data_IF_030805789062
#
_entry.id   IF_030805789062
#
_cell.length_a   1.000
_cell.length_b   1.000
_cell.length_c   1.000
_cell.angle_alpha   90.00
_cell.angle_beta   90.00
_cell.angle_gamma   90.00
#
_symmetry.space_group_name_H-M   'P 1'
#
loop_
_entity.id
_entity.type
_entity.pdbx_description
1 polymer ?
#
# COMPACT_ATOMS: atom_id res chain seq x y z
N UNK A 1 4.99 0.86 -18.11
CA UNK A 1 3.73 1.48 -18.45
C UNK A 1 3.67 2.80 -19.36
N UNK A 2 2.67 3.02 -20.09
CA UNK A 2 3.14 3.91 -21.11
C UNK A 2 2.48 5.44 -19.95
N UNK A 3 3.10 6.96 -20.11
CA UNK A 3 3.18 8.03 -19.03
C UNK A 3 1.88 8.26 -18.54
N UNK A 4 1.34 8.18 -20.15
CA UNK A 4 -0.37 9.15 -20.74
C UNK A 4 -0.97 8.12 -19.38
N UNK A 5 -1.05 6.85 -19.47
CA UNK A 5 -1.92 6.31 -19.13
C UNK A 5 -2.00 5.89 -17.75
N UNK A 6 -0.56 6.21 -16.93
CA UNK A 6 -0.25 6.56 -15.44
C UNK A 6 -0.88 7.95 -15.15
N UNK A 7 -0.91 9.05 -15.49
CA UNK A 7 -1.50 10.03 -15.05
C UNK A 7 -3.04 9.96 -15.12
N UNK A 8 -3.78 9.37 -16.45
CA UNK A 8 -5.59 9.20 -16.44
C UNK A 8 -5.80 8.49 -15.14
N UNK A 9 -4.71 7.56 -14.69
CA UNK A 9 -4.84 6.75 -13.91
C UNK A 9 -5.02 7.21 -12.47
N UNK A 10 -3.81 7.62 -12.89
CA UNK A 10 -3.44 8.57 -10.84
C UNK A 10 -4.31 10.02 -11.21
N UNK A 11 -4.59 10.82 -11.49
CA UNK A 11 -6.10 11.45 -11.70
C UNK A 11 -7.52 11.18 -11.18
N UNK A 12 -7.90 10.06 -12.14
CA UNK A 12 -9.24 9.46 -11.64
C UNK A 12 -9.33 8.54 -10.46
N UNK A 13 -8.02 8.34 -9.55
CA UNK A 13 -8.02 7.85 -8.49
C UNK A 13 -7.18 8.24 -7.40
N UNK A 14 -7.10 9.34 -7.75
CA UNK A 14 -6.13 10.51 -6.80
C UNK A 14 -6.74 10.38 -5.45
N UNK A 15 -7.88 10.33 -4.91
CA UNK A 15 -8.93 10.17 -3.71
C UNK A 15 -8.58 8.96 -3.21
N UNK A 16 -8.16 7.62 -3.92
CA UNK A 16 -8.19 6.68 -3.52
C UNK A 16 -6.90 6.46 -2.68
N UNK A 17 -7.01 5.43 -1.26
CA UNK A 17 -6.59 5.63 -0.27
C UNK A 17 -5.26 5.22 -0.40
N UNK A 18 -5.45 3.96 -1.55
CA UNK A 18 -3.82 3.12 -2.33
C UNK A 18 -3.35 3.89 -2.78
N UNK A 19 -3.66 4.95 -3.57
CA UNK A 19 -2.75 6.35 -4.46
C UNK A 19 -2.46 7.04 -3.48
N UNK A 20 -3.33 7.48 -2.12
CA UNK A 20 -2.86 8.54 -1.39
C UNK A 20 -1.95 8.28 -0.32
N UNK A 21 -2.12 6.92 0.13
CA UNK A 21 -0.72 6.48 0.76
C UNK A 21 0.51 5.52 -0.08
N UNK A 22 0.70 6.06 -1.26
CA UNK A 22 1.65 5.70 -1.91
C UNK A 22 1.44 3.93 -2.09
N UNK A 23 0.64 3.39 -2.33
CA UNK A 23 0.69 1.74 -1.81
C UNK A 23 0.80 1.36 -3.37
N UNK A 24 -0.03 2.06 -4.44
CA UNK A 24 0.43 2.40 -6.01
C UNK A 24 1.00 3.39 -6.40
N UNK A 25 1.91 2.68 -7.27
CA UNK A 25 3.12 3.94 -7.70
C UNK A 25 3.38 3.52 -8.99
N UNK A 26 4.19 4.61 -9.80
CA UNK A 26 4.86 3.90 -10.83
C UNK A 26 6.21 4.06 -11.12
N UNK A 27 7.44 3.80 -11.81
CA UNK A 27 8.67 4.43 -12.05
C UNK A 27 8.86 4.01 -13.23
N UNK A 28 9.98 4.62 -13.65
CA UNK A 28 10.84 4.15 -15.09
C UNK A 28 11.74 3.33 -14.77
N UNK A 29 12.17 2.94 -13.55
CA UNK A 29 13.53 2.53 -13.72
C UNK A 29 13.16 1.20 -12.48
N UNK A 30 14.20 0.68 -12.24
CA UNK A 30 14.39 -0.85 -11.47
C UNK A 30 14.76 -0.62 -9.75
N UNK A 31 15.96 0.97 -10.10
CA UNK A 31 16.22 1.35 -8.92
C UNK A 31 15.34 1.87 -8.26
N UNK A 32 14.34 3.16 -8.78
CA UNK A 32 13.49 3.97 -8.50
C UNK A 32 12.54 2.86 -7.75
N UNK A 33 12.80 1.94 -8.57
CA UNK A 33 11.47 0.98 -7.67
C UNK A 33 11.80 0.38 -6.30
N UNK A 34 12.99 -0.06 -6.00
CA UNK A 34 13.78 -0.82 -5.08
C UNK A 34 13.45 0.45 -3.94
N UNK A 35 13.87 1.56 -4.37
CA UNK A 35 14.36 3.13 -3.45
C UNK A 35 12.48 3.28 -3.03
N UNK A 36 11.43 3.71 -4.20
CA UNK A 36 10.18 3.63 -3.67
C UNK A 36 9.76 3.15 -2.65
N UNK A 37 10.15 1.29 -2.79
CA UNK A 37 9.41 0.20 -2.25
C UNK A 37 9.81 0.35 -0.76
N UNK A 38 11.11 1.02 -0.80
CA UNK A 38 11.86 1.09 0.91
C UNK A 38 11.39 2.03 1.52
N UNK A 39 11.04 3.58 0.75
CA UNK A 39 10.40 4.69 1.57
C UNK A 39 8.82 4.43 1.66
N UNK A 40 8.18 3.29 1.30
CA UNK A 40 7.18 2.87 1.54
C UNK A 40 7.23 2.11 2.04
N UNK A 41 8.19 0.93 2.81
CA UNK A 41 8.21 -0.02 3.62
C UNK A 41 7.80 -0.28 5.17
N UNK A 42 7.40 1.31 5.62
CA UNK A 42 6.68 1.93 6.38
C UNK A 42 5.25 2.01 6.53
N UNK A 43 4.48 1.73 5.09
CA UNK A 43 3.62 1.85 4.92
C UNK A 43 2.55 0.23 5.26
N UNK A 44 1.82 0.38 6.14
CA UNK A 44 1.23 -1.16 6.59
C UNK A 44 0.37 -1.27 5.31
N UNK A 45 0.63 -2.10 4.14
CA UNK A 45 -0.44 -2.79 3.51
C UNK A 45 -1.41 -3.81 4.29
N UNK A 46 -2.64 -3.85 3.87
CA UNK A 46 -3.17 -4.74 4.79
C UNK A 46 -3.76 -6.25 4.39
N UNK A 47 -2.52 -6.78 4.44
CA UNK A 47 -2.24 -8.81 4.51
C UNK A 47 -1.10 -8.93 5.82
N UNK A 48 -0.05 -7.66 6.47
CA UNK A 48 0.55 -8.34 7.32
C UNK A 48 -0.79 -8.90 8.79
N UNK A 49 0.18 -10.04 8.65
CA UNK A 49 -1.09 -10.78 9.82
C UNK A 49 -0.76 -9.94 11.44
N UNK A 50 -1.73 -9.03 11.87
CA UNK A 50 -1.66 -8.29 12.78
C UNK A 50 -1.60 -9.59 13.99
N UNK A 51 -0.64 -9.40 14.76
CA UNK A 51 -0.40 -10.45 15.76
C UNK A 51 -1.74 -10.34 16.58
N UNK A 52 -2.45 -11.48 17.48
CA UNK A 52 -3.85 -11.62 17.95
C UNK A 52 -3.41 -10.96 19.15
N UNK A 53 -2.48 -10.34 19.54
CA UNK A 53 -2.55 -9.44 20.71
C UNK A 53 -2.74 -7.84 20.37
N UNK A 54 -2.05 -7.46 19.17
CA UNK A 54 -2.49 -6.06 18.43
C UNK A 54 -3.28 -6.31 17.93
N UNK A 55 -4.16 -7.17 17.36
CA UNK A 55 -5.71 -7.61 16.90
C UNK A 55 -6.74 -6.70 17.16
N UNK A 56 -6.47 -6.33 18.99
CA UNK A 56 -7.73 -6.57 19.80
C UNK A 56 -9.09 -6.89 19.54
N UNK A 57 -8.55 -8.31 19.45
CA UNK A 57 -10.04 -9.33 19.31
C UNK A 57 -9.47 -9.93 20.77
N UNK A 58 -10.40 -10.01 21.61
CA UNK A 58 -10.74 -10.63 22.73
C UNK A 58 -11.10 -11.89 22.36
N UNK A 59 -10.32 -13.07 22.87
CA UNK A 59 -10.52 -14.69 22.86
C UNK A 59 -11.66 -15.07 23.57
N UNK A 60 -12.56 -14.79 22.11
CA UNK A 60 -14.14 -15.67 23.02
C UNK A 60 -13.72 -16.71 23.82
N UNK A 61 -13.36 -17.16 24.78
CA UNK A 61 -13.63 -18.59 25.32
C UNK A 61 -14.98 -19.14 25.36
N UNK A 62 -14.81 -20.52 24.61
CA UNK A 62 -16.11 -21.34 24.52
C UNK A 62 -16.66 -22.11 25.70
N UNK A 63 -18.08 -21.77 25.65
CA UNK A 63 -18.52 -22.66 27.08
C UNK A 63 -18.25 -23.86 26.09
#
# INVERSE_FOLDING_TARGET
MPAEAWEAFEKNHKDAPFIRNGIVFAVTDEKSAADASLERSRQKTGLEQVSAKDAGVEEEKEE
#
